data_IF_712543966766
#
_entry.id   IF_712543966766
#
_cell.length_a   1.000
_cell.length_b   1.000
_cell.length_c   1.000
_cell.angle_alpha   90.00
_cell.angle_beta   90.00
_cell.angle_gamma   90.00
#
_symmetry.space_group_name_H-M   'P 1'
#
loop_
_entity.id
_entity.type
_entity.pdbx_description
1 polymer ?
#
# COMPACT_ATOMS: atom_id res chain seq x y z
N UNK A 1 4.74 19.76 13.24
CA UNK A 1 6.39 18.88 13.26
C UNK A 1 6.87 18.32 14.39
N UNK A 2 7.13 16.98 14.30
CA UNK A 2 8.02 16.41 14.87
C UNK A 2 9.48 16.50 14.69
N UNK A 3 10.23 16.45 15.51
CA UNK A 3 12.08 16.35 14.81
C UNK A 3 12.04 15.51 14.36
N UNK A 4 12.38 15.56 13.39
CA UNK A 4 13.39 13.69 12.36
C UNK A 4 14.31 13.21 13.25
N UNK A 5 14.81 13.39 14.14
CA UNK A 5 15.83 12.76 14.74
C UNK A 5 15.58 13.30 16.00
N UNK A 6 15.68 12.69 17.41
CA UNK A 6 15.50 12.97 18.51
C UNK A 6 16.62 11.88 19.45
N UNK A 7 17.50 12.70 20.10
CA UNK A 7 18.54 12.51 20.87
C UNK A 7 17.87 11.93 22.35
N UNK A 8 17.86 10.60 23.10
CA UNK A 8 17.68 10.16 24.38
C UNK A 8 19.00 9.86 24.61
N UNK A 9 18.93 10.54 25.78
CA UNK A 9 20.41 11.17 26.73
C UNK A 9 20.16 10.64 28.57
N UNK A 10 18.94 10.37 28.46
CA UNK A 10 18.58 9.59 30.03
C UNK A 10 19.20 9.21 31.22
N UNK A 11 20.30 8.38 30.48
CA UNK A 11 21.69 7.08 30.42
C UNK A 11 23.18 7.83 30.15
N UNK A 12 23.22 9.04 29.20
CA UNK A 12 24.53 9.16 28.80
C UNK A 12 25.72 9.21 29.83
N UNK A 13 25.72 9.28 31.48
CA UNK A 13 26.91 9.26 32.18
C UNK A 13 27.10 7.73 32.25
N UNK A 14 26.58 6.53 31.42
CA UNK A 14 27.07 5.27 31.31
C UNK A 14 27.35 4.49 30.28
N UNK A 15 26.71 5.50 28.81
CA UNK A 15 26.40 4.78 27.35
C UNK A 15 26.52 5.96 26.72
N UNK A 16 26.75 6.18 25.13
CA UNK A 16 26.30 7.26 24.52
C UNK A 16 24.98 7.57 24.41
N UNK A 17 24.39 8.84 24.36
CA UNK A 17 23.10 8.72 23.66
C UNK A 17 22.59 7.79 22.61
N UNK A 18 21.47 7.35 22.72
CA UNK A 18 20.38 6.75 21.82
C UNK A 18 19.82 7.74 20.95
N UNK A 19 20.15 8.27 19.62
CA UNK A 19 20.14 8.73 18.11
C UNK A 19 18.03 7.91 17.32
N UNK A 20 16.89 8.28 18.19
CA UNK A 20 15.72 7.85 17.35
C UNK A 20 15.58 8.97 16.09
N UNK A 21 15.46 7.99 14.84
CA UNK A 21 14.99 8.85 13.71
C UNK A 21 13.64 8.56 13.66
N UNK A 22 12.55 9.75 14.24
CA UNK A 22 11.54 9.74 14.50
C UNK A 22 10.96 9.59 12.76
N UNK A 23 11.06 10.26 12.36
CA UNK A 23 10.76 9.92 10.90
C UNK A 23 10.14 9.06 10.24
N UNK A 24 11.46 7.93 10.27
CA UNK A 24 11.29 6.53 10.18
C UNK A 24 10.25 5.64 10.53
N UNK A 25 10.45 5.86 11.82
CA UNK A 25 9.30 5.25 12.32
C UNK A 25 7.87 5.53 12.27
N UNK A 26 8.09 6.83 12.48
CA UNK A 26 6.63 7.32 12.43
C UNK A 26 5.67 6.89 10.40
N UNK A 27 6.90 6.75 9.85
CA UNK A 27 6.43 6.31 8.12
C UNK A 27 6.24 4.97 8.41
N UNK A 28 6.44 3.80 9.22
CA UNK A 28 6.06 2.71 9.42
C UNK A 28 5.04 2.38 10.32
N UNK A 29 4.78 3.58 11.16
CA UNK A 29 3.73 3.45 11.95
C UNK A 29 2.71 3.81 11.08
N UNK A 30 2.58 4.23 10.28
CA UNK A 30 1.58 4.98 9.00
C UNK A 30 0.30 3.33 8.59
N UNK A 31 1.37 2.61 8.79
CA UNK A 31 0.65 1.08 8.14
C UNK A 31 0.03 0.50 8.64
N UNK A 32 0.03 0.76 10.65
CA UNK A 32 0.09 0.35 11.42
C UNK A 32 -1.45 1.27 12.48
N UNK A 33 -2.02 1.72 12.18
CA UNK A 33 -2.57 2.78 13.27
C UNK A 33 -1.36 3.92 13.60
N UNK A 34 -0.75 3.97 13.35
CA UNK A 34 0.14 5.75 13.16
C UNK A 34 0.99 6.09 14.39
N UNK A 35 0.11 7.58 14.66
CA UNK A 35 0.75 7.96 16.35
C UNK A 35 0.89 7.12 17.09
N UNK A 36 -0.75 6.18 17.58
CA UNK A 36 -0.90 5.64 18.70
C UNK A 36 -0.08 4.33 18.94
N UNK A 37 0.38 3.77 17.90
CA UNK A 37 1.07 2.78 18.09
C UNK A 37 2.54 2.88 18.96
N UNK A 38 2.73 3.86 19.34
CA UNK A 38 4.13 4.17 20.43
C UNK A 38 3.48 5.23 21.53
N UNK A 39 2.54 5.83 20.78
CA UNK A 39 2.15 7.00 21.66
C UNK A 39 0.53 6.73 22.25
N UNK A 40 0.62 6.74 23.46
CA UNK A 40 -0.73 6.56 24.17
C UNK A 40 -1.02 7.71 25.10
N UNK A 41 -2.39 7.40 25.32
CA UNK A 41 -2.58 8.59 26.50
C UNK A 41 -2.03 10.50 26.32
N UNK A 42 -2.10 10.57 24.80
CA UNK A 42 -2.24 11.87 24.88
C UNK A 42 -2.49 12.81 25.49
N UNK A 43 -2.58 13.92 25.63
CA UNK A 43 -3.21 15.46 26.13
C UNK A 43 -3.89 15.71 24.39
N UNK A 44 -5.26 16.39 25.14
CA UNK A 44 -5.74 16.80 23.35
C UNK A 44 -5.06 17.67 22.78
N UNK A 45 -5.04 17.54 21.64
CA UNK A 45 -4.35 18.27 20.18
C UNK A 45 -2.82 18.25 20.82
N UNK A 46 -2.23 17.68 21.10
CA UNK A 46 -0.77 17.18 21.11
C UNK A 46 -0.16 15.75 21.74
N UNK A 47 1.07 15.76 21.53
CA UNK A 47 1.47 14.36 21.39
C UNK A 47 2.86 14.89 22.46
N UNK A 48 2.70 13.80 23.59
CA UNK A 48 3.80 13.94 24.64
C UNK A 48 4.88 13.10 24.73
N UNK A 49 6.22 13.73 25.07
CA UNK A 49 7.37 12.89 25.34
C UNK A 49 7.07 11.64 26.40
N UNK A 50 7.36 11.06 26.03
CA UNK A 50 7.62 9.54 27.37
C UNK A 50 7.96 10.44 28.52
N UNK A 51 8.86 10.85 28.73
CA UNK A 51 9.67 11.30 30.08
C UNK A 51 8.24 12.69 30.64
N UNK A 52 7.45 12.67 29.74
CA UNK A 52 6.54 14.19 30.37
C UNK A 52 5.50 12.89 31.76
N UNK A 53 5.13 11.64 31.47
CA UNK A 53 4.78 10.82 32.37
C UNK A 53 5.90 9.63 32.98
N UNK A 54 6.71 9.07 32.42
CA UNK A 54 7.57 8.39 32.72
C UNK A 54 8.50 9.00 33.51
N UNK A 55 9.24 8.32 34.47
CA UNK A 55 10.05 9.36 35.61
C UNK A 55 11.27 8.27 35.21
N UNK A 56 12.40 9.20 35.23
CA UNK A 56 13.71 9.13 35.02
C UNK A 56 14.34 8.23 36.16
N UNK A 57 13.66 8.09 37.77
CA UNK A 57 14.34 8.05 38.82
C UNK A 57 14.27 6.65 39.43
N UNK A 58 12.78 6.25 38.96
CA UNK A 58 11.98 5.35 39.42
C UNK A 58 12.66 3.60 39.00
N UNK A 59 12.77 2.97 39.56
CA UNK A 59 12.55 1.70 39.65
C UNK A 59 11.41 0.84 39.68
N UNK A 60 10.84 1.82 39.18
CA UNK A 60 8.87 1.23 39.26
C UNK A 60 8.72 -0.09 39.22
N UNK A 61 8.04 -0.62 39.91
CA UNK A 61 7.26 -1.95 40.44
C UNK A 61 6.06 -1.88 39.66
N UNK A 62 5.55 -0.43 39.27
CA UNK A 62 4.31 -0.25 38.69
C UNK A 62 4.33 -0.63 36.96
N UNK A 63 3.85 -2.12 37.03
CA UNK A 63 4.11 -2.54 35.65
C UNK A 63 2.99 -1.95 34.81
N UNK A 64 1.97 -1.28 35.14
CA UNK A 64 1.23 -0.44 34.03
C UNK A 64 1.84 0.92 34.03
N UNK A 65 2.44 1.64 34.64
CA UNK A 65 3.47 2.67 34.64
C UNK A 65 4.58 2.87 34.55
N UNK A 66 5.51 2.21 33.48
CA UNK A 66 7.06 1.73 34.33
C UNK A 66 7.93 2.95 34.52
N UNK A 67 8.72 3.18 35.33
CA UNK A 67 9.81 4.24 34.80
C UNK A 67 10.52 4.11 33.31
N UNK A 68 11.28 5.68 33.11
CA UNK A 68 11.21 6.10 31.58
C UNK A 68 12.62 4.94 30.56
N UNK A 69 13.21 4.16 31.67
CA UNK A 69 14.09 3.08 31.27
C UNK A 69 13.53 1.64 30.48
N UNK A 70 12.37 1.38 31.47
CA UNK A 70 11.37 0.37 31.20
C UNK A 70 10.58 0.66 29.98
N UNK A 71 9.85 2.08 29.93
CA UNK A 71 9.18 1.98 29.25
C UNK A 71 10.07 2.24 27.58
N UNK A 72 10.98 2.22 27.35
CA UNK A 72 11.34 2.98 26.22
C UNK A 72 11.82 1.17 25.76
N UNK A 73 12.49 0.48 27.05
CA UNK A 73 13.31 -1.10 26.48
C UNK A 73 11.85 -1.70 26.06
N UNK A 74 10.95 -1.66 26.27
CA UNK A 74 9.76 -2.13 26.69
C UNK A 74 8.89 -1.87 25.31
N UNK A 75 9.10 -0.49 24.91
CA UNK A 75 8.17 -0.41 23.53
C UNK A 75 8.89 -0.49 22.40
N UNK A 76 10.52 -0.14 22.19
CA UNK A 76 11.45 -0.56 20.82
C UNK A 76 12.15 -1.71 21.54
N UNK A 77 12.38 -2.86 22.49
CA UNK A 77 12.95 -3.80 22.00
C UNK A 77 12.13 -4.88 21.90
N UNK A 78 10.90 -4.68 21.88
CA UNK A 78 9.64 -5.41 21.41
C UNK A 78 9.41 -5.41 20.18
N UNK A 79 9.54 -3.96 19.44
CA UNK A 79 9.37 -4.36 17.98
C UNK A 79 10.36 -5.12 17.12
N UNK A 80 11.99 -4.71 18.00
CA UNK A 80 13.03 -4.66 17.21
C UNK A 80 13.31 -6.20 17.16
N UNK A 81 13.01 -7.11 18.26
CA UNK A 81 13.13 -8.62 18.75
C UNK A 81 11.96 -9.14 17.88
N UNK A 82 11.01 -8.81 17.29
CA UNK A 82 10.37 -9.60 16.56
C UNK A 82 10.69 -9.36 15.22
N UNK A 83 11.11 -8.30 14.57
CA UNK A 83 11.30 -7.52 13.39
C UNK A 83 12.66 -7.87 12.64
N UNK A 84 13.67 -7.81 13.66
CA UNK A 84 15.03 -7.92 13.55
C UNK A 84 15.81 -8.73 14.21
N UNK A 85 15.22 -9.50 14.82
CA UNK A 85 15.61 -10.27 16.12
C UNK A 85 16.54 -9.87 16.65
N UNK A 86 16.95 -8.72 16.85
CA UNK A 86 18.28 -8.20 17.54
C UNK A 86 18.00 -7.40 18.77
N UNK A 87 18.28 -7.36 19.59
CA UNK A 87 17.81 -6.89 21.02
C UNK A 87 19.17 -6.87 22.02
N UNK A 88 20.46 -6.81 21.32
CA UNK A 88 21.47 -6.07 21.91
C UNK A 88 21.76 -4.55 22.16
N UNK A 89 22.68 -4.32 22.87
CA UNK A 89 22.69 -3.04 23.39
C UNK A 89 23.04 -1.81 22.24
N UNK A 90 24.26 -2.69 21.56
CA UNK A 90 24.71 -1.95 20.40
C UNK A 90 23.76 -1.38 19.19
N UNK A 91 22.39 -2.11 18.83
CA UNK A 91 21.58 -1.54 18.29
C UNK A 91 21.02 -0.33 18.38
N UNK A 92 20.89 0.17 19.86
CA UNK A 92 20.36 1.54 20.18
C UNK A 92 21.58 2.32 21.01
N UNK A 93 22.34 2.01 21.14
CA UNK A 93 23.60 2.44 22.01
C UNK A 93 24.85 2.20 21.04
N UNK A 94 25.46 3.36 20.42
CA UNK A 94 26.86 3.42 19.87
C UNK A 94 28.03 3.00 21.26
N UNK A 95 28.93 2.35 21.26
CA UNK A 95 30.06 2.70 21.96
C UNK A 95 30.89 3.18 21.74
N UNK A 96 31.72 3.84 22.83
CA UNK A 96 32.40 4.91 23.02
C UNK A 96 33.57 4.69 22.21
N UNK A 97 33.98 5.66 21.28
CA UNK A 97 35.13 4.97 20.19
C UNK A 97 35.03 4.64 18.95
N UNK A 98 33.78 4.53 18.20
CA UNK A 98 33.04 3.73 16.91
C UNK A 98 33.55 4.82 15.83
N UNK A 99 33.81 4.53 15.24
CA UNK A 99 34.69 5.06 14.03
C UNK A 99 33.34 6.35 13.15
N UNK A 100 32.01 5.95 13.16
CA UNK A 100 30.67 6.78 12.99
C UNK A 100 30.06 7.22 13.92
N UNK A 101 29.16 7.57 14.29
CA UNK A 101 28.49 8.67 15.28
C UNK A 101 27.14 8.12 14.95
N UNK A 102 26.51 7.77 16.04
CA UNK A 102 24.73 7.42 15.89
C UNK A 102 24.27 8.60 14.90
N UNK A 103 24.72 9.98 15.40
CA UNK A 103 24.09 10.77 14.51
C UNK A 103 24.29 10.95 13.16
N UNK A 104 25.46 10.64 12.96
CA UNK A 104 26.26 10.49 10.97
C UNK A 104 25.31 9.16 10.58
N UNK A 105 24.91 8.08 11.20
CA UNK A 105 24.10 6.67 11.11
C UNK A 105 22.79 7.24 10.83
N UNK A 106 22.00 8.09 11.74
CA UNK A 106 20.61 8.46 11.58
C UNK A 106 20.45 9.14 10.38
N UNK A 107 21.49 10.33 10.82
CA UNK A 107 21.15 11.64 9.30
C UNK A 107 21.07 10.44 7.75
N UNK A 108 22.15 9.33 7.40
CA UNK A 108 22.18 8.61 6.24
C UNK A 108 21.10 8.17 6.26
N UNK A 109 20.37 7.32 7.32
CA UNK A 109 19.25 6.58 7.34
C UNK A 109 17.83 6.81 6.89
N UNK A 110 18.04 8.38 7.24
CA UNK A 110 16.35 9.22 7.29
C UNK A 110 16.45 9.94 5.28
N UNK A 111 17.77 10.13 5.31
CA UNK A 111 17.77 10.49 4.07
C UNK A 111 17.73 9.42 2.62
N UNK A 112 18.20 8.38 2.85
CA UNK A 112 18.32 7.41 2.24
C UNK A 112 17.76 5.64 1.87
N UNK A 113 17.14 5.35 3.25
CA UNK A 113 15.89 4.62 3.78
C UNK A 113 14.55 4.86 3.37
N UNK A 114 14.44 4.29 2.44
CA UNK A 114 12.53 4.07 2.32
C UNK A 114 12.12 2.37 2.60
N UNK A 115 11.23 2.34 3.38
CA UNK A 115 10.69 1.38 3.84
C UNK A 115 10.79 0.03 2.84
N UNK A 116 10.98 -0.91 3.01
CA UNK A 116 10.81 -2.53 2.05
C UNK A 116 9.50 -2.11 1.96
N UNK A 117 8.79 -2.41 0.21
CA UNK A 117 7.64 -2.46 0.11
C UNK A 117 7.54 -3.76 0.31
N UNK A 118 6.35 -4.10 1.45
CA UNK A 118 5.53 -5.75 1.61
C UNK A 118 5.06 -6.38 0.09
N UNK A 119 5.59 -7.21 -0.64
CA UNK A 119 4.97 -7.69 -1.84
C UNK A 119 3.69 -8.29 -0.84
N UNK A 120 2.46 -7.93 -1.43
CA UNK A 120 1.28 -8.52 -1.12
C UNK A 120 1.26 -9.98 -1.80
N UNK A 121 0.32 -11.32 -1.37
CA UNK A 121 0.47 -12.48 -1.88
C UNK A 121 -0.07 -12.20 -3.28
N UNK A 122 -0.55 -12.94 -4.74
CA UNK A 122 -1.39 -12.68 -5.20
C UNK A 122 -2.59 -13.24 -4.97
N UNK A 123 -2.84 -14.16 -4.76
CA UNK A 123 -3.54 -15.73 -4.61
C UNK A 123 -3.55 -16.47 -3.55
N UNK A 124 -4.27 -16.68 -2.16
CA UNK A 124 -4.36 -17.92 -1.34
C UNK A 124 -5.38 -18.31 -1.46
N UNK A 125 -5.12 -20.36 -1.09
CA UNK A 125 -5.94 -20.86 -1.17
C UNK A 125 -6.66 -21.74 0.16
N UNK A 126 -7.38 -22.02 0.87
CA UNK A 126 -7.30 -22.27 2.16
C UNK A 126 -8.29 -23.10 2.03
N UNK A 127 -7.79 -24.15 2.88
CA UNK A 127 -8.36 -25.97 2.90
C UNK A 127 -9.46 -25.31 4.27
N UNK A 128 -10.81 -26.16 3.98
CA UNK A 128 -11.39 -26.10 5.10
C UNK A 128 -11.88 -27.56 5.71
N UNK A 129 -12.27 -27.37 6.55
CA UNK A 129 -12.89 -28.74 7.39
C UNK A 129 -14.25 -29.12 6.42
N UNK A 130 -15.18 -28.18 5.51
CA UNK A 130 -16.20 -29.02 4.60
C UNK A 130 -15.90 -29.67 3.62
N UNK A 131 -16.31 -30.93 3.75
CA UNK A 131 -16.32 -32.20 3.02
C UNK A 131 -16.79 -31.85 1.33
N UNK A 132 -18.15 -30.87 1.57
CA UNK A 132 -18.46 -30.94 0.18
C UNK A 132 -18.06 -29.48 -0.33
N UNK A 133 -17.47 -29.06 0.27
CA UNK A 133 -16.77 -27.16 -0.22
C UNK A 133 -15.22 -27.28 0.27
N UNK A 134 -14.51 -27.46 0.28
CA UNK A 134 -13.25 -27.74 1.13
C UNK A 134 -12.12 -26.85 1.08
N UNK A 135 -12.84 -25.77 -0.21
CA UNK A 135 -11.71 -24.54 -0.58
C UNK A 135 -12.34 -23.13 -0.56
N UNK A 136 -11.30 -22.64 0.25
CA UNK A 136 -11.97 -20.92 -0.43
C UNK A 136 -10.61 -20.39 -0.80
N UNK A 137 -10.87 -19.31 -2.28
CA UNK A 137 -10.37 -19.18 -2.69
C UNK A 137 -10.13 -17.08 -2.32
N UNK A 138 -9.53 -17.02 -2.06
CA UNK A 138 -8.42 -15.31 -1.60
C UNK A 138 -7.81 -14.49 -2.94
N UNK A 139 -8.06 -13.71 -3.50
CA UNK A 139 -7.32 -13.34 -4.42
C UNK A 139 -6.46 -11.54 -3.19
N UNK A 140 -5.82 -11.58 -2.95
CA UNK A 140 -5.01 -11.08 -1.69
C UNK A 140 -4.89 -9.78 -2.69
N UNK A 141 -4.34 -9.75 -3.55
CA UNK A 141 -3.75 -8.50 -4.24
C UNK A 141 -5.18 -7.39 -4.62
N UNK A 142 -6.13 -8.47 -5.36
CA UNK A 142 -7.13 -7.94 -5.65
C UNK A 142 -7.74 -6.69 -4.39
N UNK A 143 -7.49 -7.28 -3.42
CA UNK A 143 -8.16 -6.60 -2.17
C UNK A 143 -7.23 -5.10 -1.84
N UNK A 144 -6.29 -5.60 -1.69
CA UNK A 144 -4.97 -4.65 -1.46
C UNK A 144 -5.03 -3.63 -2.29
N UNK A 145 -4.81 -4.48 -3.61
CA UNK A 145 -4.54 -3.70 -5.09
C UNK A 145 -5.53 -3.20 -5.88
N UNK A 146 -6.67 -3.79 -6.39
CA UNK A 146 -7.62 -3.45 -6.89
C UNK A 146 -8.38 -2.72 -6.06
N UNK A 147 -9.29 -3.20 -5.13
CA UNK A 147 -10.46 -2.32 -3.93
C UNK A 147 -9.58 -1.86 -3.27
N UNK A 148 -8.16 -1.30 -3.13
CA UNK A 148 -7.69 -0.33 -2.29
C UNK A 148 -7.80 -0.35 -0.82
N UNK A 149 -8.10 -1.54 -0.24
CA UNK A 149 -8.16 -1.78 1.17
C UNK A 149 -6.53 -1.54 1.51
N UNK A 150 -6.74 -0.83 3.08
CA UNK A 150 -5.35 -0.74 3.64
C UNK A 150 -4.96 -2.19 4.16
N UNK A 151 -3.97 -2.38 4.78
CA UNK A 151 -3.18 -3.33 5.43
C UNK A 151 -4.39 -3.26 6.97
N UNK A 152 -4.14 -2.40 7.39
CA UNK A 152 -4.72 -1.99 8.92
C UNK A 152 -6.67 -2.29 8.67
N UNK A 153 -7.14 -2.52 7.46
CA UNK A 153 -8.41 -2.85 7.13
C UNK A 153 -8.47 -4.49 7.63
N UNK A 154 -7.80 -4.90 7.17
CA UNK A 154 -8.25 -6.65 7.96
C UNK A 154 -7.12 -6.87 8.92
N UNK A 155 -5.54 -6.72 8.87
CA UNK A 155 -5.02 -7.16 9.51
C UNK A 155 -4.79 -6.17 11.14
N UNK A 156 -5.64 -5.82 11.72
CA UNK A 156 -6.02 -5.46 12.92
C UNK A 156 -5.16 -6.08 14.21
N UNK A 157 -4.27 -5.20 14.41
CA UNK A 157 -3.66 -5.39 15.98
C UNK A 157 -2.87 -6.86 15.92
N UNK A 158 -2.06 -6.62 14.81
CA UNK A 158 -1.61 -7.81 14.34
C UNK A 158 0.24 -6.79 15.17
N UNK A 159 1.21 -7.57 14.55
CA UNK A 159 2.69 -7.25 15.13
C UNK A 159 3.58 -7.15 13.61
N UNK A 160 3.84 -5.74 13.29
CA UNK A 160 4.76 -5.50 12.37
C UNK A 160 5.32 -6.63 11.55
N UNK A 161 5.99 -7.39 12.46
CA UNK A 161 7.58 -8.58 12.29
C UNK A 161 6.62 -9.64 11.05
N UNK A 162 4.88 -9.58 11.50
CA UNK A 162 3.81 -10.49 10.69
C UNK A 162 4.39 -10.36 9.56
N UNK A 163 4.16 -8.85 8.77
CA UNK A 163 4.93 -8.34 7.11
C UNK A 163 6.34 -8.35 7.39
N UNK A 164 7.09 -7.45 8.01
CA UNK A 164 8.18 -7.24 8.15
C UNK A 164 9.63 -7.69 8.93
N UNK A 165 9.37 -9.18 8.98
CA UNK A 165 10.48 -9.96 9.62
C UNK A 165 11.23 -10.13 8.72
N UNK A 166 12.66 -9.65 9.20
CA UNK A 166 13.63 -9.41 8.19
C UNK A 166 14.37 -11.26 8.26
N UNK A 167 13.60 -12.11 8.60
CA UNK A 167 14.39 -13.76 9.05
C UNK A 167 12.90 -14.50 8.41
N UNK A 168 12.06 -13.66 7.91
CA UNK A 168 10.88 -14.94 7.36
C UNK A 168 10.50 -15.84 8.88
N UNK A 169 10.59 -15.98 9.80
CA UNK A 169 10.42 -17.19 10.50
C UNK A 169 8.78 -16.92 11.49
N UNK A 170 8.66 -16.24 11.28
CA UNK A 170 6.95 -15.92 12.01
C UNK A 170 5.92 -16.71 11.53
N UNK A 171 5.27 -17.99 11.99
CA UNK A 171 4.31 -18.63 11.80
C UNK A 171 3.32 -18.04 11.55
N UNK A 172 2.59 -17.86 10.42
CA UNK A 172 1.03 -17.51 10.64
C UNK A 172 0.35 -18.13 11.84
N UNK A 173 0.22 -17.83 12.55
CA UNK A 173 -0.52 -18.15 13.68
C UNK A 173 -1.86 -18.71 12.93
N UNK A 174 -2.56 -19.67 13.15
CA UNK A 174 -3.94 -19.73 12.77
C UNK A 174 -4.98 -19.08 13.61
N UNK A 175 -5.08 -18.29 12.91
CA UNK A 175 -6.45 -17.76 12.79
C UNK A 175 -7.90 -17.99 11.85
N UNK A 176 -8.59 -18.21 12.59
CA UNK A 176 -10.10 -17.95 11.70
C UNK A 176 -10.73 -16.92 11.08
N UNK A 177 -10.19 -17.62 9.62
CA UNK A 177 -10.18 -16.26 8.43
C UNK A 177 -11.84 -15.54 8.33
N UNK A 178 -12.90 -16.13 8.85
CA UNK A 178 -13.81 -15.76 9.08
C UNK A 178 -14.00 -14.15 9.15
N UNK A 179 -13.69 -13.80 11.06
CA UNK A 179 -13.59 -12.69 11.21
C UNK A 179 -13.16 -11.36 10.20
N UNK A 180 -12.26 -11.88 9.32
CA UNK A 180 -11.98 -10.97 8.43
C UNK A 180 -12.52 -10.39 7.51
N UNK A 181 -13.42 -11.69 6.69
CA UNK A 181 -13.85 -12.13 5.04
C UNK A 181 -15.18 -11.07 5.61
N UNK A 182 -15.95 -11.90 6.85
CA UNK A 182 -17.63 -11.98 6.79
C UNK A 182 -18.17 -10.24 7.42
N UNK A 183 -16.60 -9.51 8.27
CA UNK A 183 -16.99 -8.27 8.53
C UNK A 183 -17.65 -7.15 7.45
N UNK A 184 -17.14 -7.17 6.22
CA UNK A 184 -17.65 -6.68 4.45
C UNK A 184 -18.21 -7.06 4.25
N UNK A 185 -18.59 -8.65 4.01
CA UNK A 185 -18.93 -9.61 3.11
C UNK A 185 -20.44 -10.22 4.03
N UNK A 186 -20.65 -9.59 4.96
CA UNK A 186 -21.82 -10.02 5.56
C UNK A 186 -23.56 -10.01 4.64
N UNK A 187 -22.92 -8.79 4.23
CA UNK A 187 -24.47 -8.63 2.85
C UNK A 187 -24.70 -9.57 1.80
N UNK A 188 -23.50 -10.34 1.34
CA UNK A 188 -23.39 -11.26 0.82
C UNK A 188 -23.32 -12.71 1.28
N UNK A 189 -23.70 -12.83 2.90
CA UNK A 189 -24.01 -13.83 3.43
C UNK A 189 -25.24 -13.78 4.05
N UNK A 190 -26.46 -13.93 3.04
CA UNK A 190 -27.60 -14.23 3.54
C UNK A 190 -27.80 -16.26 3.75
N UNK A 191 -27.00 -16.45 4.47
CA UNK A 191 -26.54 -18.40 4.88
C UNK A 191 -26.28 -18.83 3.60
N UNK A 192 -25.73 -18.20 2.21
CA UNK A 192 -24.95 -19.28 2.01
C UNK A 192 -23.45 -19.02 1.57
N UNK A 193 -22.93 -20.12 2.41
CA UNK A 193 -21.19 -20.08 2.60
C UNK A 193 -20.56 -20.50 1.38
N UNK A 194 -21.62 -21.22 0.20
CA UNK A 194 -21.08 -21.30 -0.97
C UNK A 194 -20.52 -20.09 -1.94
N UNK A 195 -21.03 -18.97 -1.39
CA UNK A 195 -20.02 -17.70 -2.44
C UNK A 195 -18.72 -17.50 -1.92
N UNK A 196 -18.78 -18.01 -0.92
CA UNK A 196 -16.48 -18.19 -0.14
C UNK A 196 -15.84 -19.83 -0.84
N UNK A 197 -17.04 -20.79 -0.32
CA UNK A 197 -16.56 -22.53 0.08
C UNK A 197 -16.57 -22.71 -1.80
N UNK A 198 -15.90 -23.38 -1.95
CA UNK A 198 -16.46 -24.79 -3.47
C UNK A 198 -15.68 -25.82 -3.30
N UNK A 199 -15.71 -26.32 -4.23
CA UNK A 199 -14.91 -27.67 -4.77
C UNK A 199 -13.92 -27.13 -5.72
N UNK A 200 -13.86 -25.89 -6.24
CA UNK A 200 -12.80 -25.85 -6.95
C UNK A 200 -12.02 -24.29 -6.99
N UNK A 201 -11.15 -23.80 -7.43
CA UNK A 201 -10.83 -22.43 -7.18
C UNK A 201 -11.73 -21.51 -8.02
N UNK A 202 -11.88 -20.56 -7.33
CA UNK A 202 -12.59 -19.25 -8.12
C UNK A 202 -12.07 -18.39 -8.84
N UNK A 203 -12.77 -18.55 -9.74
CA UNK A 203 -11.91 -17.22 -10.86
C UNK A 203 -11.66 -15.75 -10.42
N UNK A 204 -11.01 -15.00 -10.47
CA UNK A 204 -10.85 -13.58 -10.17
C UNK A 204 -11.90 -13.02 -11.34
N UNK A 205 -12.14 -12.07 -10.29
CA UNK A 205 -13.49 -10.93 -11.37
C UNK A 205 -12.66 -10.42 -12.34
N UNK A 206 -13.64 -10.39 -13.37
CA UNK A 206 -12.86 -9.82 -14.98
C UNK A 206 -13.93 -9.24 -15.52
N UNK A 207 -13.19 -7.61 -16.13
CA UNK A 207 -15.18 -6.54 -16.30
C UNK A 207 -14.75 -7.32 -17.83
N UNK A 208 -14.42 -7.92 -18.61
CA UNK A 208 -14.93 -8.46 -18.99
C UNK A 208 -16.17 -9.39 -19.49
N UNK A 209 -16.24 -10.16 -17.85
CA UNK A 209 -17.28 -10.80 -17.50
C UNK A 209 -18.95 -9.68 -17.51
N UNK A 210 -18.70 -8.88 -17.64
CA UNK A 210 -19.79 -7.65 -17.62
C UNK A 210 -20.30 -6.93 -19.38
N UNK A 211 -19.35 -7.54 -20.21
CA UNK A 211 -19.45 -6.56 -21.08
C UNK A 211 -18.68 -4.91 -21.39
N UNK A 212 -18.03 -4.83 -20.19
CA UNK A 212 -17.24 -3.56 -20.03
C UNK A 212 -16.21 -4.06 -20.28
N UNK A 213 -15.19 -4.12 -20.34
CA UNK A 213 -13.60 -4.91 -20.63
C UNK A 213 -13.25 -3.40 -20.63
N UNK A 214 -12.39 -2.88 -19.43
CA UNK A 214 -11.50 -2.11 -19.43
C UNK A 214 -10.26 -1.93 -20.50
N UNK A 215 -10.33 -1.48 -21.83
CA UNK A 215 -8.95 -0.98 -22.51
C UNK A 215 -7.70 -0.89 -21.62
N UNK A 216 -7.12 -0.83 -22.61
CA UNK A 216 -5.52 -0.35 -22.03
C UNK A 216 -5.07 1.10 -21.16
N UNK A 217 -5.76 2.06 -21.70
CA UNK A 217 -5.50 3.09 -20.86
C UNK A 217 -6.93 3.31 -19.53
N UNK A 218 -7.70 2.28 -18.93
CA UNK A 218 -8.48 2.16 -18.46
C UNK A 218 -7.90 1.04 -17.14
N UNK A 219 -7.01 0.54 -17.76
CA UNK A 219 -6.83 -1.18 -17.64
C UNK A 219 -5.76 -0.88 -15.87
N UNK A 220 -4.84 0.05 -15.25
CA UNK A 220 -4.85 0.31 -14.10
C UNK A 220 -5.58 1.42 -13.26
N UNK A 221 -6.90 1.51 -13.75
CA UNK A 221 -7.67 2.25 -12.96
C UNK A 221 -8.00 0.97 -11.25
N UNK A 222 -8.08 1.83 -10.47
CA UNK A 222 -8.90 0.87 -9.41
C UNK A 222 -10.02 0.64 -9.11
N UNK A 223 -10.26 -0.03 -8.30
CA UNK A 223 -12.36 -0.34 -8.23
C UNK A 223 -12.37 1.17 -8.31
N UNK A 224 -12.17 1.71 -6.61
CA UNK A 224 -12.65 2.93 -6.30
C UNK A 224 -13.02 3.86 -7.07
N UNK A 225 -11.94 4.11 -8.27
CA UNK A 225 -12.03 5.01 -9.75
C UNK A 225 -13.46 5.51 -9.81
N UNK A 226 -14.35 4.15 -9.64
CA UNK A 226 -15.62 3.90 -10.47
C UNK A 226 -16.77 3.55 -9.76
N UNK A 227 -15.93 2.51 -8.54
CA UNK A 227 -17.48 1.97 -7.76
C UNK A 227 -17.19 2.40 -6.44
N UNK A 228 -17.93 2.95 -5.42
CA UNK A 228 -18.54 3.07 -4.15
C UNK A 228 -18.32 1.53 -3.51
N UNK A 229 -17.68 1.38 -2.90
CA UNK A 229 -16.76 -0.17 -2.50
C UNK A 229 -17.73 -0.44 -1.01
N UNK A 230 -18.23 0.49 -0.23
CA UNK A 230 -19.07 0.43 0.67
C UNK A 230 -20.66 -0.59 0.46
N UNK A 231 -20.81 -0.92 -0.58
CA UNK A 231 -21.75 -1.53 -1.01
C UNK A 231 -21.39 -2.25 -2.30
N UNK A 232 -22.16 -3.11 -2.70
CA UNK A 232 -22.68 -4.08 -3.65
C UNK A 232 -21.96 -3.37 -5.20
N UNK A 233 -21.20 -3.58 -6.04
CA UNK A 233 -20.37 -2.45 -6.87
C UNK A 233 -21.83 -2.69 -7.89
N UNK A 234 -22.65 -1.61 -8.10
CA UNK A 234 -23.67 -0.49 -8.86
C UNK A 234 -23.38 -0.87 -10.17
N UNK A 235 -24.10 -0.96 -11.02
CA UNK A 235 -24.22 -1.26 -12.20
C UNK A 235 -23.79 0.09 -12.65
N UNK A 236 -22.39 0.41 -13.45
CA UNK A 236 -22.39 2.17 -13.95
C UNK A 236 -22.78 2.25 -15.34
N UNK A 237 -22.88 3.33 -15.74
CA UNK A 237 -23.20 3.61 -17.14
C UNK A 237 -21.64 3.43 -17.50
N UNK A 238 -21.86 2.80 -19.10
CA UNK A 238 -20.71 3.10 -19.60
C UNK A 238 -20.24 3.98 -20.81
N UNK A 239 -21.33 4.81 -21.05
CA UNK A 239 -20.69 6.10 -22.06
C UNK A 239 -19.84 7.12 -21.22
N UNK A 240 -18.84 7.31 -22.49
CA UNK A 240 -17.83 7.80 -21.54
C UNK A 240 -18.29 9.16 -20.93
N UNK A 241 -19.27 9.95 -21.03
CA UNK A 241 -19.81 11.20 -20.48
C UNK A 241 -20.35 11.03 -18.83
N UNK A 242 -19.86 9.59 -18.31
CA UNK A 242 -19.94 9.07 -17.50
C UNK A 242 -19.20 9.46 -16.03
N UNK A 243 -17.96 9.58 -17.27
CA UNK A 243 -16.50 9.38 -16.24
C UNK A 243 -15.72 10.76 -16.24
N UNK A 244 -16.06 11.23 -17.78
CA UNK A 244 -14.97 12.50 -18.86
C UNK A 244 -16.21 13.44 -18.88
N UNK A 245 -16.16 14.59 -18.18
CA UNK A 245 -16.96 15.66 -18.40
C UNK A 245 -16.18 15.76 -19.77
N UNK A 246 -17.83 17.33 -20.58
CA UNK A 246 -17.26 17.36 -22.04
C UNK A 246 -16.82 16.31 -22.71
N UNK A 247 -16.60 15.13 -22.48
CA UNK A 247 -15.70 14.32 -23.88
C UNK A 247 -16.78 13.88 -24.85
N UNK A 248 -16.04 14.43 -25.74
CA UNK A 248 -16.44 14.19 -27.61
C UNK A 248 -15.11 13.96 -28.44
N UNK A 249 -15.55 13.76 -29.18
CA UNK A 249 -14.74 13.26 -30.28
C UNK A 249 -13.52 14.59 -30.49
N UNK A 250 -14.19 15.61 -30.65
CA UNK A 250 -13.42 16.84 -30.79
C UNK A 250 -12.44 17.38 -29.49
N UNK A 251 -12.65 16.54 -28.48
CA UNK A 251 -12.12 17.01 -26.96
C UNK A 251 -11.14 16.30 -26.59
N UNK A 252 -10.93 15.25 -28.00
CA UNK A 252 -9.74 14.14 -27.35
C UNK A 252 -8.91 14.41 -27.57
N UNK A 253 -7.89 14.20 -26.44
CA UNK A 253 -6.36 14.65 -27.02
C UNK A 253 -5.55 13.22 -26.72
N UNK A 254 -4.87 13.33 -27.91
CA UNK A 254 -3.71 12.11 -28.55
C UNK A 254 -2.85 12.03 -27.56
N UNK A 255 -2.64 13.41 -27.00
CA UNK A 255 -1.27 12.93 -26.01
C UNK A 255 -1.56 11.41 -24.86
N UNK A 256 -2.89 11.65 -24.92
CA UNK A 256 -3.12 10.33 -23.43
C UNK A 256 -2.80 9.16 -24.06
N UNK A 257 -2.47 8.90 -25.67
CA UNK A 257 -1.90 8.24 -26.52
C UNK A 257 -0.08 7.52 -26.43
N UNK A 258 0.50 8.84 -25.79
CA UNK A 258 1.75 8.71 -25.80
C UNK A 258 2.58 9.88 -27.34
N UNK A 259 1.35 10.38 -28.33
CA UNK A 259 1.64 10.49 -29.11
C UNK A 259 0.94 12.65 -29.18
N UNK A 260 1.60 13.71 -29.35
CA UNK A 260 1.30 14.67 -29.55
C UNK A 260 1.65 14.85 -30.88
N UNK A 261 0.22 14.90 -31.68
CA UNK A 261 -0.18 15.44 -33.19
C UNK A 261 -0.17 16.58 -33.52
N UNK A 262 0.73 17.00 -34.13
CA UNK A 262 1.57 18.34 -35.09
C UNK A 262 0.13 18.89 -35.33
N UNK A 263 0.25 20.27 -35.91
CA UNK A 263 -1.03 21.08 -36.11
C UNK A 263 -1.87 20.82 -37.51
N UNK A 264 -0.69 20.24 -38.46
CA UNK A 264 -1.66 19.48 -39.72
C UNK A 264 -2.14 18.53 -39.45
N UNK A 265 -2.19 17.66 -38.65
CA UNK A 265 -2.85 16.52 -38.40
C UNK A 265 -4.11 16.08 -37.28
N UNK A 266 -3.42 17.80 -36.35
CA UNK A 266 -5.03 17.39 -35.47
C UNK A 266 -6.31 17.83 -35.80
N UNK A 267 -6.41 18.41 -37.00
CA UNK A 267 -7.76 18.93 -37.20
C UNK A 267 -8.01 17.75 -38.19
N UNK A 268 -7.62 16.49 -38.41
CA UNK A 268 -7.92 15.79 -39.26
C UNK A 268 -9.14 14.79 -38.44
N UNK A 269 -10.03 14.42 -39.38
CA UNK A 269 -11.10 13.42 -38.98
C UNK A 269 -10.37 12.06 -38.23
N UNK A 270 -10.80 11.28 -37.05
CA UNK A 270 -10.45 9.78 -36.82
C UNK A 270 -10.29 9.01 -37.49
N UNK A 271 -11.02 9.04 -38.69
CA UNK A 271 -11.47 8.10 -39.75
C UNK A 271 -10.16 8.25 -40.94
N UNK A 272 -9.54 9.61 -40.80
CA UNK A 272 -8.69 9.37 -41.92
C UNK A 272 -7.18 8.69 -41.67
N UNK A 273 -7.28 8.30 -40.69
CA UNK A 273 -5.63 7.67 -40.13
C UNK A 273 -6.56 6.70 -39.48
N UNK A 274 -7.48 6.03 -38.96
CA UNK A 274 -7.84 4.98 -38.31
C UNK A 274 -9.38 4.21 -39.09
N UNK A 275 -8.49 3.69 -40.33
CA UNK A 275 -10.16 3.38 -40.85
C UNK A 275 -10.97 2.32 -40.15
N UNK A 276 -12.12 2.89 -40.76
CA UNK A 276 -13.29 2.04 -40.02
C UNK A 276 -13.53 2.42 -38.49
N UNK A 277 -12.87 3.23 -38.08
CA UNK A 277 -12.56 3.44 -36.43
C UNK A 277 -12.24 2.66 -35.59
N UNK A 278 -11.20 1.85 -36.07
CA UNK A 278 -10.58 0.78 -35.75
C UNK A 278 -9.04 1.08 -34.92
N UNK A 279 -9.39 1.47 -33.82
CA UNK A 279 -8.24 1.81 -33.02
C UNK A 279 -7.51 1.14 -32.50
N UNK A 280 -7.27 -0.70 -33.03
CA UNK A 280 -6.55 -1.61 -32.27
C UNK A 280 -5.69 -1.59 -33.04
N UNK A 281 -5.39 -0.92 -34.60
CA UNK A 281 -4.54 -1.35 -35.77
C UNK A 281 -3.94 0.14 -35.89
N UNK A 282 -2.38 0.01 -36.16
CA UNK A 282 -1.93 0.77 -36.55
C UNK A 282 -2.22 1.88 -38.02
N UNK A 283 -2.58 3.25 -37.51
CA UNK A 283 -2.64 4.01 -38.30
C UNK A 283 -1.97 4.32 -40.11
N UNK A 284 -2.35 4.57 -40.80
CA UNK A 284 -2.32 4.71 -42.49
C UNK A 284 -1.70 6.02 -42.40
N UNK A 285 -0.83 5.90 -43.26
CA UNK A 285 -0.32 7.35 -43.77
C UNK A 285 -0.52 7.63 -45.28
N UNK A 286 -0.19 6.32 -46.03
CA UNK A 286 -0.81 6.12 -46.96
C UNK A 286 -1.27 7.05 -48.16
N UNK A 287 -3.11 6.82 -47.44
CA UNK A 287 -3.68 7.94 -48.21
C UNK A 287 -2.76 9.24 -48.70
N UNK A 288 -2.52 9.81 -47.66
CA UNK A 288 -2.30 11.36 -47.89
C UNK A 288 -0.06 11.33 -48.30
N UNK A 289 0.01 10.24 -48.24
CA UNK A 289 1.78 10.33 -48.07
C UNK A 289 2.57 9.05 -49.08
N UNK A 290 3.17 9.59 -50.02
CA UNK A 290 3.42 8.18 -50.83
C UNK A 290 4.87 7.28 -50.48
N UNK A 291 5.62 7.94 -49.42
CA UNK A 291 6.56 7.31 -48.80
C UNK A 291 6.42 7.08 -47.04
N UNK A 292 5.58 7.68 -46.97
CA UNK A 292 5.42 7.88 -44.94
C UNK A 292 4.59 6.61 -44.47
N UNK A 293 5.13 5.63 -43.20
CA UNK A 293 4.76 4.82 -42.61
C UNK A 293 4.71 4.93 -41.77
N UNK A 294 3.94 4.31 -40.34
CA UNK A 294 3.74 4.34 -39.00
C UNK A 294 4.30 2.77 -39.16
N UNK A 295 4.98 3.33 -37.87
CA UNK A 295 5.55 4.08 -36.72
C UNK A 295 6.87 4.75 -37.23
N UNK A 296 7.36 4.35 -38.49
CA UNK A 296 8.54 5.11 -39.08
C UNK A 296 8.40 6.72 -39.04
N UNK A 297 7.27 7.11 -39.59
CA UNK A 297 7.44 8.69 -39.66
C UNK A 297 5.95 8.95 -38.62
N UNK A 298 6.16 9.99 -37.75
CA UNK A 298 4.84 10.39 -36.82
C UNK A 298 4.43 11.27 -36.93
N UNK A 299 3.10 11.37 -36.99
CA UNK A 299 2.32 12.63 -37.55
C UNK A 299 2.42 13.49 -36.27
N UNK A 300 3.69 13.59 -35.97
CA UNK A 300 3.48 14.60 -34.27
C UNK A 300 5.07 13.90 -33.74
N UNK A 301 4.83 14.49 -32.04
CA UNK A 301 6.37 14.24 -31.06
C UNK A 301 5.05 13.14 -30.26
N UNK A 302 6.44 11.90 -29.92
CA UNK A 302 6.11 11.08 -28.77
C UNK A 302 6.30 12.34 -27.43
N UNK A 303 5.59 11.35 -26.59
CA UNK A 303 5.20 12.07 -25.23
C UNK A 303 4.96 11.01 -24.26
N UNK A 304 5.89 11.21 -23.31
CA UNK A 304 5.68 10.06 -22.01
C UNK A 304 5.65 10.90 -21.03
#
# INVERSE_FOLDING_TARGET
>A
DAPQIIKIDVLSQIYEPSIFTHKLHAEMAGMAGGCVSCHHFNPPGRIAACRECHDATETGTNLDKPGLKGAYHRQCLNCHRQWSHRNECAVCHVEKGAPETQEEIAEKAVKDVKHPVISVPDKLVYQTDDDEAPIVTFYHDAHADDYGYQCVDCHQNESCSRCHDTMKQTASGEREPHDNCINCHAYEIDEDCRKCHGVEEKARFRHAQTGFELGRYHAALKCRSCHQLDQPAARLNKDCNSCHQDWSRKTFNHQITGLMLDENHLDNDCIDCHINRDFSVAPRCDDCHDELSYPESLPGKVVH
#
